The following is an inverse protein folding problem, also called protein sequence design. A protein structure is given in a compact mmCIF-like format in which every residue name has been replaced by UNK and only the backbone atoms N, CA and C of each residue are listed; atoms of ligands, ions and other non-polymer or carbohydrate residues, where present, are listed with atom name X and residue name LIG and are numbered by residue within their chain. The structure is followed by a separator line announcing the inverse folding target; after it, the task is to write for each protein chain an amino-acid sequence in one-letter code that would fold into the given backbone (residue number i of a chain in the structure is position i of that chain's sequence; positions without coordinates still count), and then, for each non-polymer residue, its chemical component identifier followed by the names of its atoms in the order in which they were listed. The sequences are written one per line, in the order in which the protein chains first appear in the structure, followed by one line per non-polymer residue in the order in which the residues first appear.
data_IF_217858752166
#
_entry.id   IF_217858752166
#
_cell.length_a   1.000
_cell.length_b   1.000
_cell.length_c   1.000
_cell.angle_alpha   90.00
_cell.angle_beta   90.00
_cell.angle_gamma   90.00
#
_symmetry.space_group_name_H-M   'P 1'
#
loop_
_entity.id
_entity.type
_entity.pdbx_description
1 polymer ?
#
# COMPACT_ATOMS: atom_id res chain seq x y z
N UNK A 1 29.78 2.73 -29.93
CA UNK A 1 28.68 1.78 -30.09
C UNK A 1 27.76 2.08 -28.69
N UNK A 2 26.52 2.05 -29.32
CA UNK A 2 25.44 2.79 -27.97
C UNK A 2 24.89 1.53 -27.17
N UNK A 3 25.26 1.44 -26.17
CA UNK A 3 24.81 -0.12 -25.37
C UNK A 3 23.07 0.24 -25.20
N UNK A 4 22.19 -0.34 -26.26
CA UNK A 4 20.59 -0.36 -26.19
C UNK A 4 20.17 -0.87 -24.56
N UNK A 5 20.11 0.19 -23.83
CA UNK A 5 19.47 0.33 -22.27
C UNK A 5 18.11 -0.66 -22.80
N UNK A 6 18.16 -1.65 -22.50
CA UNK A 6 16.53 -2.25 -22.77
C UNK A 6 15.86 -2.39 -21.55
N UNK A 7 14.99 -1.25 -21.57
CA UNK A 7 14.20 -1.44 -20.26
C UNK A 7 13.45 -2.79 -20.13
N UNK A 8 13.72 -3.36 -19.56
CA UNK A 8 13.03 -4.38 -18.62
C UNK A 8 12.11 -4.10 -17.45
N UNK A 9 11.45 -3.23 -17.18
CA UNK A 9 10.76 -2.97 -16.66
C UNK A 9 9.76 -4.12 -15.99
N UNK A 10 9.55 -5.02 -15.42
CA UNK A 10 8.55 -5.88 -14.99
C UNK A 10 8.01 -5.03 -13.33
N UNK A 11 6.59 -4.86 -13.96
CA UNK A 11 5.45 -4.46 -12.95
C UNK A 11 5.44 -5.28 -11.91
N UNK A 12 5.98 -5.44 -10.55
CA UNK A 12 6.11 -6.08 -9.53
C UNK A 12 4.82 -5.51 -8.37
N UNK A 13 4.29 -6.39 -8.07
CA UNK A 13 3.28 -6.03 -6.79
C UNK A 13 3.52 -5.97 -5.65
N UNK A 14 3.71 -5.00 -4.78
CA UNK A 14 3.96 -4.76 -3.39
C UNK A 14 2.38 -4.76 -2.35
N UNK A 15 2.32 -5.47 -1.81
CA UNK A 15 1.49 -6.08 -0.92
C UNK A 15 1.61 -4.98 0.49
N UNK A 16 0.62 -4.21 0.82
CA UNK A 16 0.72 -3.86 2.16
C UNK A 16 -0.27 -4.41 3.58
N UNK A 17 -0.28 -4.20 3.91
CA UNK A 17 -1.40 -4.36 5.49
C UNK A 17 -0.96 -3.64 6.26
N UNK A 18 -1.89 -2.69 6.65
CA UNK A 18 -1.85 -1.64 7.68
C UNK A 18 -2.87 -2.32 8.99
N UNK A 19 -2.43 -2.87 10.24
CA UNK A 19 -3.10 -3.17 11.17
C UNK A 19 -2.49 -2.66 12.35
N UNK A 20 -3.78 -2.23 13.57
CA UNK A 20 -3.19 -2.07 14.75
C UNK A 20 -4.69 -1.43 15.05
N UNK A 21 -5.07 -0.34 15.86
CA UNK A 21 -5.54 0.37 16.42
C UNK A 21 -6.64 0.72 15.35
N UNK A 22 -7.90 1.10 15.14
CA UNK A 22 -9.11 1.92 14.65
C UNK A 22 -8.17 3.29 14.07
N UNK A 23 -7.72 3.95 15.01
CA UNK A 23 -7.52 5.79 15.16
C UNK A 23 -5.67 5.28 13.92
N UNK A 24 -5.13 4.24 14.39
CA UNK A 24 -3.71 4.05 14.23
C UNK A 24 -3.77 4.07 12.70
N UNK A 25 -4.67 3.18 12.34
CA UNK A 25 -4.75 2.47 11.25
C UNK A 25 -5.42 3.61 9.75
N UNK A 26 -6.65 4.22 10.33
CA UNK A 26 -6.65 5.62 9.47
C UNK A 26 -6.22 6.95 9.63
N UNK A 27 -5.16 7.28 11.02
CA UNK A 27 -3.69 7.79 11.02
C UNK A 27 -3.24 8.01 9.83
N UNK A 28 -2.70 6.42 9.30
CA UNK A 28 -1.78 5.91 8.62
C UNK A 28 -2.50 6.02 7.11
N UNK A 29 -3.19 5.95 7.02
CA UNK A 29 -4.09 5.62 5.47
C UNK A 29 -3.90 7.20 5.39
N UNK A 30 -4.44 8.48 5.85
CA UNK A 30 -4.55 9.66 5.93
C UNK A 30 -3.08 10.32 5.65
N UNK A 31 -2.06 9.64 6.19
CA UNK A 31 -0.89 10.59 6.26
C UNK A 31 -0.12 10.06 4.52
N UNK A 32 -0.29 8.32 4.33
CA UNK A 32 -0.39 7.78 3.01
C UNK A 32 -1.20 8.59 2.02
N UNK A 33 -1.61 9.59 2.29
CA UNK A 33 -2.77 9.99 1.35
C UNK A 33 -2.12 11.43 1.30
N UNK A 34 -1.56 11.93 2.10
CA UNK A 34 -1.12 12.94 2.22
C UNK A 34 0.50 13.34 1.22
N UNK A 35 0.98 12.30 1.65
CA UNK A 35 2.59 12.14 0.91
C UNK A 35 2.08 11.69 -0.45
N UNK A 36 1.13 11.47 -1.10
CA UNK A 36 0.60 11.05 -2.56
C UNK A 36 1.03 9.56 -2.96
N UNK A 37 0.97 8.98 -1.86
CA UNK A 37 1.59 7.09 -2.00
C UNK A 37 0.17 6.39 -2.13
N UNK A 38 -0.62 6.56 -1.52
CA UNK A 38 -2.17 5.90 -1.94
C UNK A 38 -3.48 6.53 -1.66
N UNK A 39 -4.54 6.58 -2.66
CA UNK A 39 -5.77 7.60 -2.67
C UNK A 39 -6.65 6.49 -1.12
N UNK A 40 -7.24 7.15 -0.65
CA UNK A 40 -8.06 6.18 0.26
C UNK A 40 -9.05 5.62 -0.20
N UNK A 41 -9.71 5.58 -1.00
CA UNK A 41 -10.21 4.34 -1.96
C UNK A 41 -9.74 3.08 -2.63
N UNK A 42 -7.81 3.30 -2.50
CA UNK A 42 -7.47 1.93 -2.98
C UNK A 42 -7.75 1.04 -1.47
N UNK A 43 -7.34 1.67 -0.40
CA UNK A 43 -7.48 0.55 0.38
C UNK A 43 -8.90 -0.21 0.80
N UNK A 44 -8.68 -1.56 1.17
CA UNK A 44 -9.84 -2.26 1.49
C UNK A 44 -10.96 -1.69 2.58
N UNK A 45 -11.77 -2.15 2.74
CA UNK A 45 -12.71 -1.74 4.05
C UNK A 45 -12.01 -2.17 4.90
N UNK A 46 -11.86 -1.54 6.52
CA UNK A 46 -11.42 -1.75 8.04
C UNK A 46 -11.92 -3.17 8.40
N UNK A 47 -11.52 -4.32 8.50
CA UNK A 47 -12.12 -5.68 9.06
C UNK A 47 -11.20 -5.73 10.28
N UNK A 48 -12.23 -6.15 11.09
CA UNK A 48 -11.54 -6.52 12.34
C UNK A 48 -10.62 -7.80 12.25
N UNK A 49 -9.63 -7.71 13.37
CA UNK A 49 -8.71 -9.30 13.45
C UNK A 49 -9.13 -10.17 14.31
N UNK A 50 -9.02 -10.84 14.88
CA UNK A 50 -9.02 -12.12 15.97
C UNK A 50 -8.07 -11.20 17.18
N UNK A 51 -7.69 -9.86 17.48
CA UNK A 51 -7.32 -9.34 18.69
C UNK A 51 -8.38 -7.99 18.88
N UNK A 52 -8.96 -8.12 19.97
CA UNK A 52 -10.12 -7.15 20.56
C UNK A 52 -9.71 -5.54 20.22
N UNK A 53 -10.17 -4.77 19.31
CA UNK A 53 -10.10 -3.65 19.29
C UNK A 53 -9.00 -3.08 18.23
N UNK A 54 -8.68 -4.51 17.68
CA UNK A 54 -7.74 -4.17 16.50
C UNK A 54 -8.26 -4.25 14.93
N UNK A 55 -7.52 -3.74 13.90
CA UNK A 55 -8.55 -3.81 12.54
C UNK A 55 -7.08 -3.50 11.51
N UNK A 56 -7.77 -4.30 10.27
CA UNK A 56 -6.98 -4.17 9.62
C UNK A 56 -7.76 -4.06 8.19
N UNK A 57 -6.72 -2.90 6.79
CA UNK A 57 -6.73 -3.01 6.25
C UNK A 57 -5.58 -3.03 4.85
N UNK A 58 -5.70 -3.51 3.06
CA UNK A 58 -4.68 -3.67 2.51
C UNK A 58 -4.83 -2.83 1.28
N UNK A 59 -3.64 -2.99 0.67
CA UNK A 59 -3.62 -2.51 -0.67
C UNK A 59 -2.53 -3.16 -1.45
N UNK A 60 -3.04 -3.17 -2.81
CA UNK A 60 -1.72 -3.78 -3.52
C UNK A 60 -1.37 -2.91 -4.62
N UNK A 61 -0.01 -2.38 -4.54
CA UNK A 61 0.13 -1.24 -5.46
C UNK A 61 1.12 -2.10 -6.88
N UNK A 62 1.70 -1.53 -7.75
CA UNK A 62 2.23 -1.93 -8.71
C UNK A 62 3.73 -0.98 -9.14
N UNK A 63 4.83 -1.81 -9.01
CA UNK A 63 5.74 -1.11 -9.49
C UNK A 63 6.71 -1.17 -10.70
N UNK A 64 7.43 -0.17 -11.27
CA UNK A 64 8.06 -0.44 -12.09
C UNK A 64 9.43 -0.48 -11.59
N UNK A 65 10.26 -1.63 -10.81
CA UNK A 65 11.51 -1.61 -10.28
C UNK A 65 12.21 -1.98 -11.53
N UNK A 66 13.52 -1.19 -11.42
CA UNK A 66 14.48 -1.34 -13.03
C UNK A 66 15.31 -2.91 -12.83
#
# INVERSE_FOLDING_TARGET
MSQKFSRNFKKQPAHHVLKGSREAVIYSMQMLYSLGYAEIAEWTPLEKTDVPGEVMTTITKYWLLP
#
